data_IF_007303483166
#
_entry.id   IF_007303483166
#
_cell.length_a   1.000
_cell.length_b   1.000
_cell.length_c   1.000
_cell.angle_alpha   90.00
_cell.angle_beta   90.00
_cell.angle_gamma   90.00
#
_symmetry.space_group_name_H-M   'P 1'
#
loop_
_entity.id
_entity.type
_entity.pdbx_description
1 polymer ?
#
# COMPACT_ATOMS: atom_id res chain seq x y z
N UNK A 1 -12.41 -33.68 -15.43
CA UNK A 1 -13.11 -32.33 -15.89
C UNK A 1 -12.77 -31.20 -14.66
N UNK A 2 -12.26 -30.44 -15.44
CA UNK A 2 -11.76 -29.06 -14.28
C UNK A 2 -12.98 -28.27 -14.27
N UNK A 3 -13.73 -28.10 -13.10
CA UNK A 3 -14.53 -26.95 -12.30
C UNK A 3 -14.19 -25.65 -12.96
N UNK A 4 -14.72 -25.03 -14.19
CA UNK A 4 -14.90 -23.16 -14.55
C UNK A 4 -13.99 -22.23 -13.55
N UNK A 5 -12.96 -21.80 -14.31
CA UNK A 5 -12.29 -20.74 -13.77
C UNK A 5 -13.39 -19.36 -13.45
N UNK A 6 -14.64 -19.23 -13.90
CA UNK A 6 -15.54 -18.23 -14.41
C UNK A 6 -16.59 -17.70 -13.15
N UNK A 7 -16.54 -18.12 -11.83
CA UNK A 7 -16.78 -17.09 -10.81
C UNK A 7 -15.73 -16.53 -9.92
N UNK A 8 -15.00 -17.16 -9.92
CA UNK A 8 -13.73 -15.93 -9.35
C UNK A 8 -13.38 -14.87 -10.07
N UNK A 9 -12.97 -15.08 -11.41
CA UNK A 9 -12.72 -13.63 -12.01
C UNK A 9 -13.90 -12.56 -11.81
N UNK A 10 -15.16 -12.76 -12.38
CA UNK A 10 -16.27 -11.97 -11.92
C UNK A 10 -16.60 -11.35 -10.41
N UNK A 11 -16.10 -12.49 -9.65
CA UNK A 11 -16.42 -11.47 -8.47
C UNK A 11 -15.15 -10.24 -8.33
N UNK A 12 -13.87 -10.86 -8.91
CA UNK A 12 -12.85 -9.66 -8.90
C UNK A 12 -12.81 -9.02 -9.90
N UNK A 13 -13.90 -8.51 -11.02
CA UNK A 13 -13.90 -7.61 -11.77
C UNK A 13 -15.09 -6.89 -11.15
N UNK A 14 -16.15 -7.12 -10.84
CA UNK A 14 -17.16 -5.85 -9.87
C UNK A 14 -16.43 -5.62 -8.58
N UNK A 15 -16.02 -6.00 -7.94
CA UNK A 15 -15.48 -5.80 -6.83
C UNK A 15 -14.33 -4.48 -6.80
N UNK A 16 -13.59 -4.62 -8.29
CA UNK A 16 -12.56 -3.17 -8.08
C UNK A 16 -12.98 -2.29 -9.09
N UNK A 17 -13.83 -2.62 -9.70
CA UNK A 17 -15.05 -1.59 -10.32
C UNK A 17 -15.76 -0.14 -9.46
N UNK A 18 -15.72 -1.25 -8.28
CA UNK A 18 -16.79 -0.45 -7.35
C UNK A 18 -15.63 0.21 -6.35
N UNK A 19 -14.16 0.58 -6.60
CA UNK A 19 -13.20 1.05 -6.47
C UNK A 19 -12.98 2.29 -7.23
N UNK A 20 -14.23 2.83 -8.17
CA UNK A 20 -13.29 4.10 -9.07
C UNK A 20 -12.45 3.43 -10.10
N UNK A 21 -11.53 2.20 -10.10
CA UNK A 21 -10.94 1.61 -11.00
C UNK A 21 -10.92 1.23 -12.59
N UNK A 22 -10.45 1.91 -13.38
CA UNK A 22 -10.63 1.81 -14.73
C UNK A 22 -10.47 0.12 -15.23
N UNK A 23 -11.18 0.22 -16.71
CA UNK A 23 -11.34 -1.19 -17.13
C UNK A 23 -9.47 -1.84 -17.51
N UNK A 24 -8.83 -1.18 -17.45
CA UNK A 24 -7.45 -0.84 -17.75
C UNK A 24 -6.60 -1.73 -16.18
N UNK A 25 -7.24 -0.92 -15.42
CA UNK A 25 -6.42 -1.27 -13.68
C UNK A 25 -6.64 -2.79 -13.12
N UNK A 26 -8.29 -2.86 -13.73
CA UNK A 26 -9.35 -4.13 -13.66
C UNK A 26 -8.63 -5.31 -14.49
N UNK A 27 -8.07 -4.89 -15.62
CA UNK A 27 -7.59 -5.92 -16.45
C UNK A 27 -5.90 -6.45 -16.16
N UNK A 28 -5.23 -5.14 -15.75
CA UNK A 28 -3.93 -5.66 -15.28
C UNK A 28 -3.74 -6.45 -14.02
N UNK A 29 -5.19 -6.32 -12.94
CA UNK A 29 -4.88 -7.43 -11.58
C UNK A 29 -5.45 -8.25 -12.61
N UNK A 30 -6.06 -8.89 -13.11
CA UNK A 30 -7.03 -10.10 -13.52
C UNK A 30 -5.56 -10.45 -14.02
N UNK A 31 -5.07 -10.54 -15.00
CA UNK A 31 -3.92 -10.76 -15.81
C UNK A 31 -2.44 -11.35 -14.33
N UNK A 32 -2.44 -9.97 -13.86
CA UNK A 32 -1.02 -10.47 -12.93
C UNK A 32 -1.71 -11.52 -11.75
N UNK A 33 -3.08 -11.81 -11.01
CA UNK A 33 -3.65 -13.08 -10.56
C UNK A 33 -3.63 -14.01 -11.45
N UNK A 34 -4.05 -14.32 -12.50
CA UNK A 34 -3.75 -15.67 -13.67
C UNK A 34 -2.05 -15.57 -13.51
N UNK A 35 -1.41 -15.15 -13.38
CA UNK A 35 0.05 -15.50 -13.66
C UNK A 35 0.70 -15.61 -12.04
N UNK A 36 -0.05 -15.39 -11.14
CA UNK A 36 0.46 -15.79 -9.37
C UNK A 36 0.22 -17.02 -9.42
N UNK A 37 1.18 -17.92 -8.85
CA UNK A 37 1.45 -19.49 -8.48
C UNK A 37 1.26 -19.01 -7.11
N UNK A 38 0.08 -20.54 -6.64
CA UNK A 38 0.12 -20.78 -5.09
C UNK A 38 1.58 -20.44 -4.57
N UNK A 39 2.41 -21.67 -5.25
CA UNK A 39 3.22 -21.93 -4.40
C UNK A 39 4.62 -20.42 -4.29
N UNK A 40 3.96 -19.32 -5.33
CA UNK A 40 4.85 -18.47 -5.18
C UNK A 40 3.98 -17.62 -3.86
N UNK A 41 2.99 -17.58 -4.03
CA UNK A 41 2.13 -16.67 -2.87
C UNK A 41 2.44 -17.49 -1.57
N UNK A 42 2.75 -18.78 -1.21
CA UNK A 42 2.79 -19.33 0.14
C UNK A 42 4.44 -19.06 0.06
N UNK A 43 5.25 -19.32 -0.65
CA UNK A 43 6.82 -18.70 -0.53
C UNK A 43 6.88 -17.27 -0.07
N UNK A 44 6.27 -16.32 -0.71
CA UNK A 44 6.29 -15.07 0.26
C UNK A 44 6.13 -15.00 1.78
N UNK A 45 5.10 -15.59 2.72
CA UNK A 45 5.54 -15.73 3.94
C UNK A 45 6.09 -16.86 4.55
N UNK A 46 6.49 -18.54 3.60
CA UNK A 46 7.11 -19.45 4.05
C UNK A 46 8.86 -19.08 4.56
N UNK A 47 9.14 -18.63 3.41
CA UNK A 47 10.44 -18.22 2.63
C UNK A 47 11.29 -16.79 3.35
N UNK A 48 9.96 -15.78 3.58
CA UNK A 48 10.95 -14.58 4.33
C UNK A 48 10.75 -15.05 5.56
N UNK A 49 11.67 -14.16 6.00
CA UNK A 49 12.42 -14.36 7.69
C UNK A 49 10.88 -13.14 8.23
N UNK A 50 11.04 -13.14 9.63
CA UNK A 50 10.35 -11.94 10.42
C UNK A 50 11.12 -10.78 9.54
N UNK A 51 10.50 -9.67 9.34
CA UNK A 51 10.59 -8.80 8.61
C UNK A 51 10.10 -7.38 9.64
N UNK A 52 10.97 -6.80 10.35
CA UNK A 52 10.39 -5.75 11.61
C UNK A 52 11.78 -4.66 11.49
N UNK A 53 11.48 -3.70 11.03
CA UNK A 53 12.67 -2.83 11.15
C UNK A 53 12.32 -1.72 11.52
N UNK A 54 10.93 -1.78 12.55
CA UNK A 54 11.03 -0.37 12.92
C UNK A 54 11.95 0.40 13.87
N UNK A 55 12.88 -0.17 14.24
CA UNK A 55 13.82 0.47 15.06
C UNK A 55 14.82 1.16 14.23
N UNK A 56 14.84 0.87 13.11
CA UNK A 56 16.10 0.97 11.88
C UNK A 56 15.14 2.56 11.66
N UNK A 57 14.14 3.24 11.82
CA UNK A 57 13.78 4.48 11.46
C UNK A 57 14.97 5.54 12.04
N UNK A 58 15.32 5.16 13.48
CA UNK A 58 16.98 6.01 13.85
C UNK A 58 17.86 5.63 13.12
N UNK A 59 18.48 5.20 12.17
CA UNK A 59 19.49 4.60 11.28
C UNK A 59 19.51 5.69 9.93
N UNK A 60 18.54 6.59 9.58
CA UNK A 60 17.74 6.99 8.41
C UNK A 60 18.33 8.23 8.38
N UNK A 61 19.64 8.25 7.52
CA UNK A 61 20.30 9.77 7.23
C UNK A 61 19.58 10.50 6.31
N UNK A 62 18.90 10.61 5.57
CA UNK A 62 18.22 11.39 4.58
C UNK A 62 16.91 11.60 5.03
N UNK A 63 16.63 13.26 4.30
CA UNK A 63 15.38 13.56 4.32
C UNK A 63 14.16 12.44 4.16
N UNK A 64 13.42 11.71 4.98
CA UNK A 64 12.05 10.59 4.49
C UNK A 64 11.09 11.13 5.29
N UNK A 65 10.22 11.81 3.55
CA UNK A 65 8.77 11.02 4.26
C UNK A 65 7.49 10.23 4.15
N UNK A 66 6.99 10.30 5.52
CA UNK A 66 6.45 8.78 5.57
C UNK A 66 4.91 9.57 5.23
N UNK A 67 4.05 8.96 4.43
CA UNK A 67 2.56 9.48 4.16
C UNK A 67 1.62 8.47 4.58
N UNK A 68 0.84 8.14 5.78
CA UNK A 68 0.38 7.25 5.59
C UNK A 68 -1.57 7.83 5.74
N UNK A 69 -2.17 6.83 5.53
CA UNK A 69 -3.70 7.33 6.01
C UNK A 69 -3.86 6.48 7.85
N UNK A 70 -5.23 6.69 7.78
CA UNK A 70 -5.99 6.25 8.75
C UNK A 70 -6.14 4.82 8.76
N UNK A 71 -5.87 4.16 10.28
CA UNK A 71 -6.21 2.64 10.15
C UNK A 71 -7.00 2.19 10.41
N UNK A 72 -8.21 2.98 10.78
CA UNK A 72 -9.72 2.84 10.69
C UNK A 72 -9.92 2.52 9.45
N UNK A 73 -9.49 2.93 8.13
CA UNK A 73 -10.13 3.03 7.12
C UNK A 73 -8.95 2.29 5.79
N UNK A 74 -8.26 1.60 6.83
CA UNK A 74 -7.36 0.24 6.15
C UNK A 74 -6.22 0.68 6.14
N UNK A 75 -5.56 2.15 6.66
CA UNK A 75 -4.08 2.28 6.13
C UNK A 75 -3.30 1.17 7.32
N UNK A 76 -2.13 1.06 7.01
CA UNK A 76 -1.07 -0.38 7.33
C UNK A 76 0.04 0.38 8.44
N UNK A 77 0.37 1.34 8.40
CA UNK A 77 1.17 2.18 8.98
C UNK A 77 0.58 2.47 10.52
N UNK A 78 0.69 2.02 11.51
CA UNK A 78 0.04 2.42 12.76
C UNK A 78 0.89 3.29 13.91
N UNK A 79 0.44 3.55 14.87
CA UNK A 79 0.82 4.73 16.04
C UNK A 79 1.99 4.27 16.52
N UNK A 80 2.48 3.19 16.53
CA UNK A 80 3.98 2.70 16.62
C UNK A 80 5.04 2.73 16.44
N UNK A 81 4.57 2.68 14.66
CA UNK A 81 5.53 2.74 13.85
C UNK A 81 5.71 4.45 13.72
N UNK A 82 4.60 5.21 13.90
CA UNK A 82 4.77 6.80 13.50
C UNK A 82 5.49 7.00 14.95
N UNK A 83 5.32 6.79 15.96
CA UNK A 83 6.19 7.15 17.28
C UNK A 83 7.80 7.09 16.85
N UNK A 84 8.25 5.51 16.61
CA UNK A 84 9.40 5.33 16.30
C UNK A 84 9.98 6.00 14.80
N UNK A 85 8.89 6.52 14.14
CA UNK A 85 9.71 7.28 13.01
C UNK A 85 9.90 8.60 13.25
N UNK A 86 9.03 9.24 13.77
CA UNK A 86 9.19 10.77 14.89
C UNK A 86 10.30 10.88 15.40
N UNK A 87 10.65 9.94 16.15
CA UNK A 87 12.45 10.20 16.91
C UNK A 87 13.25 10.56 15.92
N UNK A 88 13.50 10.27 14.88
CA UNK A 88 14.24 10.56 13.67
C UNK A 88 14.16 12.00 13.31
N UNK A 89 14.88 12.76 13.94
CA UNK A 89 14.68 14.77 13.28
C UNK A 89 14.55 14.82 11.91
N UNK A 90 15.18 13.92 11.08
CA UNK A 90 15.52 13.68 9.18
C UNK A 90 13.72 12.90 8.83
N UNK A 91 13.01 12.57 9.55
CA UNK A 91 11.62 11.70 9.29
C UNK A 91 10.34 12.81 9.76
N UNK A 92 9.52 13.22 8.37
CA UNK A 92 8.12 13.97 8.52
C UNK A 92 7.56 13.24 8.62
N UNK A 93 6.53 12.92 9.18
CA UNK A 93 5.31 12.09 9.31
C UNK A 93 4.38 12.78 9.00
N UNK A 94 3.17 12.33 7.56
CA UNK A 94 1.75 12.63 7.57
C UNK A 94 0.98 12.05 7.59
N UNK A 95 -0.25 12.57 7.91
CA UNK A 95 -1.87 11.51 7.92
C UNK A 95 -2.57 12.49 6.69
N UNK A 96 -2.84 11.39 5.70
CA UNK A 96 -3.53 12.38 4.92
C UNK A 96 -5.03 11.83 5.23
N UNK A 97 -6.05 12.47 5.36
CA UNK A 97 -7.48 12.55 6.39
C UNK A 97 -8.11 12.12 4.93
N UNK A 98 -9.41 10.96 5.70
CA UNK A 98 -10.28 10.78 4.69
C UNK A 98 -9.61 9.35 3.77
N UNK A 99 -8.29 8.90 4.02
CA UNK A 99 -7.78 8.01 2.56
C UNK A 99 -7.60 6.71 3.33
N UNK A 100 -7.72 5.86 2.28
CA UNK A 100 -7.14 4.48 1.76
C UNK A 100 -5.78 3.60 2.03
N UNK A 101 -5.47 2.77 2.23
CA UNK A 101 -4.39 2.16 1.59
C UNK A 101 -3.89 3.15 0.84
N UNK A 102 -4.67 3.11 -0.62
CA UNK A 102 -4.46 3.60 -1.70
C UNK A 102 -4.29 5.19 -1.87
N UNK A 103 -3.55 5.54 -1.13
CA UNK A 103 -3.46 7.29 -1.02
C UNK A 103 -3.61 8.20 -2.05
N UNK A 104 -2.64 7.72 -3.02
CA UNK A 104 -2.07 8.39 -4.03
C UNK A 104 -2.79 8.27 -5.17
N UNK A 105 -4.00 7.20 -5.18
CA UNK A 105 -5.50 7.27 -6.04
C UNK A 105 -6.60 7.82 -5.46
N UNK A 106 -7.02 7.38 -4.17
CA UNK A 106 -8.24 7.81 -3.82
C UNK A 106 -7.85 9.48 -3.41
N UNK A 107 -6.80 9.48 -2.94
CA UNK A 107 -6.44 11.49 -2.22
C UNK A 107 -5.10 12.12 -3.12
N UNK A 108 -5.52 11.62 -4.72
CA UNK A 108 -4.14 12.21 -5.65
C UNK A 108 -3.85 13.69 -4.71
N UNK A 109 -4.62 14.70 -4.90
CA UNK A 109 -4.13 16.27 -4.89
C UNK A 109 -3.56 16.59 -3.57
N UNK A 110 -3.81 15.84 -2.01
CA UNK A 110 -3.96 15.53 -0.91
C UNK A 110 -2.23 14.45 -0.80
N UNK A 111 -2.32 13.89 -1.60
CA UNK A 111 -1.15 13.05 -1.56
C UNK A 111 -0.05 13.98 -2.41
N UNK A 112 -0.49 14.36 -3.29
CA UNK A 112 0.75 15.37 -4.20
C UNK A 112 1.37 16.70 -3.42
N UNK A 113 0.58 17.59 -2.41
CA UNK A 113 0.83 18.30 -1.32
C UNK A 113 1.45 18.45 -0.81
N UNK A 114 2.05 17.05 -0.44
CA UNK A 114 2.84 16.59 0.68
C UNK A 114 4.03 16.25 -0.36
N UNK A 115 3.65 15.55 -1.30
CA UNK A 115 5.17 15.02 -2.33
C UNK A 115 5.99 16.31 -2.53
N UNK A 116 5.32 16.94 -3.35
CA UNK A 116 6.21 18.22 -4.26
C UNK A 116 6.45 18.77 -3.30
N UNK A 117 6.55 19.69 -1.98
CA UNK A 117 7.32 20.45 -1.39
C UNK A 117 8.49 19.58 -0.85
N UNK A 118 8.04 18.34 -0.41
CA UNK A 118 9.26 17.64 0.18
C UNK A 118 10.17 16.92 -0.82
N UNK A 119 10.18 16.93 -1.74
CA UNK A 119 11.00 16.50 -3.53
C UNK A 119 11.71 18.17 -3.69
N UNK A 120 11.31 18.84 -3.81
CA UNK A 120 11.64 20.38 -3.93
C UNK A 120 12.67 21.36 -3.09
N UNK A 121 12.92 20.65 -1.52
CA UNK A 121 13.27 21.17 -0.64
C UNK A 121 14.66 20.45 -0.72
#
# INVERSE_FOLDING_TARGET
>A
MVGRPSHILARVTTGFLALDWTEEDVAGKVDAAMKGSRASVQAVFAENGRWDLLDRFADLRCPTLVIRAEVSLGGIVGDEAVELARANPLVRVVTVPDADHNIHRGRFDAFMAEVEPFLSD
#
